data_IF_075822653464
#
_entry.id   IF_075822653464
#
_cell.length_a   1.000
_cell.length_b   1.000
_cell.length_c   1.000
_cell.angle_alpha   90.00
_cell.angle_beta   90.00
_cell.angle_gamma   90.00
#
_symmetry.space_group_name_H-M   'P 1'
#
loop_
_entity.id
_entity.type
_entity.pdbx_description
1 polymer ?
#
# COMPACT_ATOMS: atom_id res chain seq x y z
N UNK A 1 0.92 22.19 -13.50
CA UNK A 1 0.76 20.62 -14.09
C UNK A 1 1.80 20.08 -14.62
N UNK A 2 2.77 20.55 -15.01
CA UNK A 2 3.75 19.87 -15.80
C UNK A 2 4.96 19.29 -14.86
N UNK A 3 5.04 19.99 -13.77
CA UNK A 3 5.83 20.18 -12.97
C UNK A 3 6.30 18.40 -12.53
N UNK A 4 4.74 17.74 -12.15
CA UNK A 4 4.90 16.47 -11.70
C UNK A 4 5.46 15.42 -12.58
N UNK A 5 4.96 15.67 -13.83
CA UNK A 5 5.38 14.44 -14.41
C UNK A 5 6.92 13.95 -14.88
N UNK A 6 7.90 14.96 -14.87
CA UNK A 6 8.90 15.04 -15.06
C UNK A 6 10.25 14.01 -13.50
N UNK A 7 9.02 13.67 -12.69
CA UNK A 7 9.56 13.51 -11.50
C UNK A 7 9.13 11.86 -10.74
N UNK A 8 8.55 11.34 -11.60
CA UNK A 8 8.05 9.94 -11.74
C UNK A 8 8.61 9.50 -12.64
N UNK A 9 9.41 7.93 -12.03
CA UNK A 9 9.98 7.00 -12.85
C UNK A 9 9.55 5.61 -12.06
N UNK A 10 10.81 4.37 -13.07
CA UNK A 10 10.34 3.21 -12.85
C UNK A 10 11.17 2.58 -13.45
N UNK A 11 11.67 1.80 -12.73
CA UNK A 11 12.54 0.82 -12.98
C UNK A 11 12.05 -0.84 -13.65
N UNK A 12 12.28 -1.03 -14.80
CA UNK A 12 11.98 -1.84 -15.90
C UNK A 12 11.91 -3.40 -15.27
N UNK A 13 11.02 -4.09 -15.39
CA UNK A 13 10.72 -5.23 -15.21
C UNK A 13 12.12 -6.57 -15.34
N UNK A 14 12.27 -7.12 -14.34
CA UNK A 14 13.79 -8.04 -14.18
C UNK A 14 15.05 -7.51 -13.77
N UNK A 15 14.99 -6.41 -13.76
CA UNK A 15 16.36 -5.62 -13.38
C UNK A 15 15.83 -5.74 -11.56
N UNK A 16 17.24 -5.60 -10.55
CA UNK A 16 16.99 -5.73 -8.95
C UNK A 16 16.72 -4.17 -8.97
N UNK A 17 15.25 -4.08 -8.39
CA UNK A 17 14.99 -2.57 -8.14
C UNK A 17 15.60 -1.76 -7.22
N UNK A 18 15.96 -2.32 -6.00
CA UNK A 18 17.39 -1.76 -4.71
C UNK A 18 18.14 -1.00 -5.33
N UNK A 19 19.03 -2.46 -6.09
CA UNK A 19 20.75 -1.73 -6.84
C UNK A 19 20.33 -1.05 -7.78
N UNK A 20 19.51 -0.94 -8.59
CA UNK A 20 19.32 0.56 -10.05
C UNK A 20 18.98 2.10 -9.03
N UNK A 21 18.10 1.83 -7.79
CA UNK A 21 17.69 2.89 -7.36
C UNK A 21 19.08 3.26 -6.42
N UNK A 22 19.71 2.83 -5.59
CA UNK A 22 21.39 2.64 -4.92
C UNK A 22 21.79 3.34 -5.88
N UNK A 23 22.00 2.72 -7.63
CA UNK A 23 22.89 3.70 -8.30
C UNK A 23 22.75 4.76 -8.96
N UNK A 24 21.25 5.00 -9.00
CA UNK A 24 20.46 5.93 -9.67
C UNK A 24 20.83 7.09 -8.42
N UNK A 25 20.80 7.30 -7.41
CA UNK A 25 21.21 7.90 -6.05
C UNK A 25 22.38 7.80 -5.97
N UNK A 26 23.52 7.42 -6.29
CA UNK A 26 24.74 7.75 -5.67
C UNK A 26 25.07 8.60 -7.30
N UNK A 27 24.75 8.30 -8.58
CA UNK A 27 25.31 9.15 -9.88
C UNK A 27 24.43 10.27 -10.07
N UNK A 28 23.30 10.48 -8.82
CA UNK A 28 22.79 12.06 -8.71
C UNK A 28 21.62 12.26 -9.90
N UNK A 29 20.92 11.42 -9.87
CA UNK A 29 19.88 11.24 -10.55
C UNK A 29 18.72 12.07 -10.00
N UNK A 30 18.73 11.95 -8.99
CA UNK A 30 17.29 12.96 -8.57
C UNK A 30 18.18 14.28 -7.82
N UNK A 31 19.21 15.00 -8.37
CA UNK A 31 19.54 15.89 -7.98
C UNK A 31 19.95 16.88 -9.07
N UNK A 32 19.90 18.11 -9.10
CA UNK A 32 20.59 19.07 -10.13
C UNK A 32 21.98 18.94 -9.75
N UNK A 33 22.65 18.28 -10.35
CA UNK A 33 24.08 18.09 -10.74
C UNK A 33 25.33 18.03 -9.43
N UNK A 34 24.83 18.31 -8.13
CA UNK A 34 25.43 18.75 -6.88
C UNK A 34 25.96 16.99 -6.47
N UNK A 35 24.86 16.38 -5.79
CA UNK A 35 24.99 15.04 -5.31
C UNK A 35 26.30 14.25 -5.77
N UNK A 36 26.24 14.20 -7.10
CA UNK A 36 27.55 12.89 -7.72
C UNK A 36 28.81 13.52 -7.38
N UNK A 37 29.38 14.49 -6.52
CA UNK A 37 30.56 15.24 -6.52
C UNK A 37 31.03 15.17 -4.85
N UNK A 38 29.96 14.81 -3.64
CA UNK A 38 29.83 15.15 -2.39
C UNK A 38 29.42 14.35 -2.08
N UNK A 39 30.39 13.26 -1.24
CA UNK A 39 29.88 11.86 -0.41
C UNK A 39 29.12 12.19 0.39
N UNK A 40 29.46 13.28 1.10
CA UNK A 40 28.68 13.91 2.35
C UNK A 40 26.95 14.48 2.13
N UNK A 41 26.78 14.95 0.74
CA UNK A 41 25.69 15.22 0.67
C UNK A 41 24.65 14.28 0.74
N UNK A 42 24.81 12.92 0.46
CA UNK A 42 24.05 11.60 0.71
C UNK A 42 23.13 11.69 1.95
N UNK A 43 24.04 12.21 3.22
CA UNK A 43 22.85 12.32 4.06
C UNK A 43 21.62 13.14 4.35
N UNK A 44 22.08 14.33 3.18
CA UNK A 44 20.56 14.97 3.37
C UNK A 44 19.45 14.42 2.26
N UNK A 45 19.78 13.09 1.87
CA UNK A 45 18.62 12.39 0.94
C UNK A 45 17.98 11.26 1.80
N UNK A 46 16.40 12.12 1.70
CA UNK A 46 15.48 10.89 2.29
C UNK A 46 14.91 9.93 1.26
N UNK A 47 14.89 8.60 1.83
CA UNK A 47 14.27 7.52 0.77
C UNK A 47 13.48 7.00 1.93
N UNK A 48 12.25 6.91 1.01
CA UNK A 48 11.03 6.35 1.52
C UNK A 48 10.25 4.67 1.02
N UNK A 49 10.51 3.91 1.90
CA UNK A 49 10.31 2.72 1.05
C UNK A 49 9.18 1.83 1.62
N UNK A 50 8.50 0.69 1.24
CA UNK A 50 7.12 0.36 1.96
C UNK A 50 7.70 -0.78 3.15
N UNK A 51 8.42 -1.12 3.51
CA UNK A 51 9.14 -2.10 4.61
C UNK A 51 10.16 -2.23 5.17
N UNK A 52 10.66 -1.77 6.66
CA UNK A 52 11.80 -2.36 6.65
C UNK A 52 12.78 -3.10 5.90
N UNK A 53 12.56 -4.36 5.56
CA UNK A 53 12.85 -5.26 5.00
C UNK A 53 13.52 -4.36 3.47
N UNK A 54 13.07 -3.98 3.22
CA UNK A 54 13.12 -3.21 2.13
C UNK A 54 14.18 -2.50 2.46
N UNK A 55 13.86 -1.46 3.28
CA UNK A 55 14.93 -0.23 3.77
C UNK A 55 16.58 -1.30 4.22
N UNK A 56 16.48 -2.17 5.07
CA UNK A 56 17.74 -2.97 4.86
C UNK A 56 18.80 -3.41 3.99
N UNK A 57 17.69 -4.06 2.64
CA UNK A 57 18.29 -4.31 1.42
C UNK A 57 19.02 -3.47 0.51
N UNK A 58 18.22 -2.02 1.25
CA UNK A 58 19.10 -1.17 0.22
C UNK A 58 20.15 -0.35 0.83
N UNK A 59 20.21 -0.48 1.80
CA UNK A 59 21.26 0.05 2.46
C UNK A 59 23.02 -1.12 2.08
N UNK A 60 22.24 -2.28 1.87
CA UNK A 60 23.36 -3.02 1.31
C UNK A 60 23.47 -3.04 -0.31
N UNK A 61 22.81 -2.80 -0.54
CA UNK A 61 22.98 -2.12 -2.24
C UNK A 61 24.06 -0.74 -2.59
N UNK A 62 23.83 -0.13 -1.22
CA UNK A 62 24.04 1.02 -1.64
C UNK A 62 26.12 0.71 -1.04
N UNK A 63 26.11 -0.09 -0.24
CA UNK A 63 27.35 -0.44 0.09
C UNK A 63 27.69 -1.32 -1.15
N UNK A 64 27.02 -2.07 -2.04
CA UNK A 64 27.73 -3.04 -3.26
C UNK A 64 27.93 -1.95 -4.08
N UNK A 65 27.31 -1.15 -4.40
CA UNK A 65 27.13 -0.11 -5.42
C UNK A 65 28.49 0.96 -5.45
N UNK A 66 28.73 1.21 -4.11
CA UNK A 66 29.63 2.18 -4.04
C UNK A 66 31.20 2.11 -3.73
N UNK A 67 31.57 0.77 -3.78
CA UNK A 67 32.49 0.05 -4.00
C UNK A 67 33.85 0.50 -2.84
N UNK A 68 33.07 1.13 -2.05
CA UNK A 68 34.03 1.82 -0.79
C UNK A 68 33.75 1.15 0.32
N UNK A 69 35.08 1.50 1.35
CA UNK A 69 35.16 0.30 2.39
C UNK A 69 33.96 0.97 3.45
N UNK A 70 33.82 2.75 3.37
CA UNK A 70 32.84 3.06 4.39
C UNK A 70 32.12 4.41 3.25
N UNK A 71 30.49 4.28 3.62
CA UNK A 71 29.65 5.18 2.86
C UNK A 71 29.06 6.16 4.05
N UNK A 72 28.45 7.09 3.39
CA UNK A 72 27.24 7.36 4.59
C UNK A 72 26.19 7.64 3.88
N UNK A 73 25.11 6.86 4.79
CA UNK A 73 24.02 6.36 3.96
C UNK A 73 23.23 7.59 3.94
N UNK A 74 22.25 7.49 3.06
CA UNK A 74 21.20 8.05 2.70
C UNK A 74 20.24 7.60 4.12
N UNK A 75 19.09 8.97 4.78
CA UNK A 75 18.22 8.54 5.58
C UNK A 75 16.95 7.68 4.97
N UNK A 76 16.81 6.30 5.31
CA UNK A 76 16.03 5.72 4.50
C UNK A 76 14.96 4.67 5.72
N UNK A 77 13.58 5.38 5.07
CA UNK A 77 12.74 4.89 6.30
C UNK A 77 11.21 4.02 5.75
N UNK A 78 11.05 2.97 6.72
CA UNK A 78 9.83 2.38 6.11
C UNK A 78 8.52 3.27 6.36
N UNK A 79 7.45 3.31 5.32
CA UNK A 79 6.43 4.21 5.17
C UNK A 79 5.24 3.08 6.35
N UNK A 80 4.90 4.07 7.61
CA UNK A 80 3.70 3.89 8.27
C UNK A 80 4.11 2.59 8.84
N UNK A 81 5.09 2.60 9.24
CA UNK A 81 6.28 2.73 10.50
C UNK A 81 6.61 3.77 11.30
N UNK A 82 5.83 3.98 12.43
CA UNK A 82 6.36 4.72 13.41
C UNK A 82 7.14 3.77 14.11
N UNK A 83 8.96 4.04 14.09
CA UNK A 83 9.62 3.78 14.96
C UNK A 83 9.37 4.43 16.41
N UNK A 84 8.89 3.48 17.74
CA UNK A 84 8.51 4.81 18.22
C UNK A 84 9.66 5.25 18.99
N UNK A 85 10.67 4.59 18.50
CA UNK A 85 11.89 4.65 19.00
C UNK A 85 12.54 6.12 18.20
N UNK A 86 12.20 6.00 17.01
CA UNK A 86 12.86 7.16 15.83
C UNK A 86 11.79 8.00 16.14
N UNK A 87 10.63 8.45 16.45
CA UNK A 87 9.58 9.85 16.73
C UNK A 87 9.82 9.82 18.17
N UNK A 88 10.39 9.34 19.14
CA UNK A 88 11.05 9.55 20.21
C UNK A 88 12.39 10.67 20.28
N UNK A 89 13.10 9.52 19.72
CA UNK A 89 14.74 10.37 19.13
C UNK A 89 14.66 11.53 18.52
N UNK A 90 13.15 11.90 17.27
CA UNK A 90 13.19 12.88 17.03
C UNK A 90 12.38 13.66 17.65
N UNK A 91 11.41 13.54 18.39
CA UNK A 91 11.07 14.54 19.31
C UNK A 91 12.15 15.21 20.39
N UNK A 92 12.83 14.20 20.88
CA UNK A 92 14.28 14.76 21.52
C UNK A 92 15.28 15.80 21.06
N UNK A 93 15.86 15.85 19.75
CA UNK A 93 16.55 15.87 19.02
C UNK A 93 15.94 17.57 18.29
N UNK A 94 14.51 17.29 18.27
CA UNK A 94 13.85 18.80 17.54
C UNK A 94 13.23 19.78 18.69
N UNK A 95 14.83 20.28 18.96
CA UNK A 95 14.71 21.99 19.82
C UNK A 95 12.96 22.67 19.78
N UNK A 96 12.66 22.37 18.67
CA UNK A 96 11.37 23.22 18.38
C UNK A 96 10.17 22.37 18.45
N UNK A 97 9.28 22.51 19.40
CA UNK A 97 7.90 22.10 19.74
C UNK A 97 7.23 22.39 18.95
N UNK A 98 7.18 21.76 17.56
CA UNK A 98 6.42 21.59 16.21
C UNK A 98 6.10 19.90 15.86
N UNK A 99 5.49 19.21 17.30
CA UNK A 99 4.76 18.12 17.62
C UNK A 99 3.20 18.71 18.09
N UNK A 100 2.49 19.19 16.91
CA UNK A 100 1.12 18.86 17.19
C UNK A 100 0.62 17.78 17.91
N UNK A 101 -0.10 18.27 18.90
CA UNK A 101 0.00 17.26 20.32
C UNK A 101 -1.24 15.96 19.76
N UNK A 102 -1.13 15.30 19.01
CA UNK A 102 -1.87 14.01 18.65
C UNK A 102 -0.66 12.55 18.79
N UNK A 103 0.49 12.52 19.48
CA UNK A 103 0.28 11.34 19.93
C UNK A 103 -0.52 10.22 19.64
N UNK A 104 -0.58 9.72 18.24
CA UNK A 104 -1.71 8.73 17.41
C UNK A 104 -1.50 7.48 18.67
N UNK A 105 -2.70 7.17 18.74
CA UNK A 105 -2.49 6.00 20.06
C UNK A 105 -2.05 4.89 19.52
N UNK A 106 -1.78 4.10 20.50
CA UNK A 106 -1.67 2.21 20.47
C UNK A 106 -2.63 1.67 19.98
N UNK A 107 -1.80 0.72 18.74
CA UNK A 107 -2.97 -0.26 18.41
C UNK A 107 -3.08 -1.32 19.42
N UNK A 108 -4.29 -1.58 19.24
CA UNK A 108 -4.88 -2.88 19.73
C UNK A 108 -3.79 -4.06 19.48
N UNK A 109 -3.88 -5.09 20.79
CA UNK A 109 -3.33 -6.44 20.39
C UNK A 109 -3.83 -7.13 19.62
N UNK A 110 -2.96 -8.17 18.52
CA UNK A 110 -3.74 -9.01 17.98
C UNK A 110 -4.37 -9.93 17.92
N UNK A 111 -3.85 -10.93 19.24
CA UNK A 111 -4.54 -11.54 20.54
C UNK A 111 -5.55 -10.66 21.28
N UNK A 112 -5.47 -9.58 21.66
CA UNK A 112 -6.81 -8.82 22.20
C UNK A 112 -7.88 -8.63 21.34
N UNK A 113 -7.40 -8.08 20.06
CA UNK A 113 -8.46 -8.34 18.66
C UNK A 113 -8.97 -9.25 18.69
N UNK A 114 -8.55 -10.67 18.54
CA UNK A 114 -9.02 -11.81 17.98
C UNK A 114 -10.03 -12.21 19.50
N UNK A 115 -9.63 -11.89 20.20
CA UNK A 115 -10.69 -12.43 21.86
C UNK A 115 -11.68 -11.82 21.61
N UNK A 116 -11.51 -10.57 21.57
CA UNK A 116 -12.98 -9.39 21.36
C UNK A 116 -13.70 -9.91 20.19
N UNK A 117 -13.32 -10.07 19.26
CA UNK A 117 -13.97 -10.24 18.45
C UNK A 117 -14.51 -11.62 18.65
N UNK A 118 -14.00 -12.67 18.75
CA UNK A 118 -14.56 -13.89 19.41
C UNK A 118 -15.98 -13.96 20.26
N UNK A 119 -15.70 -13.27 21.19
CA UNK A 119 -16.34 -12.74 22.25
C UNK A 119 -17.86 -12.40 21.29
N UNK A 120 -17.95 -11.54 20.57
CA UNK A 120 -18.88 -10.99 19.77
C UNK A 120 -19.50 -11.85 18.78
N UNK A 121 -18.42 -12.80 18.01
CA UNK A 121 -19.53 -13.76 17.33
C UNK A 121 -20.03 -14.91 18.23
N UNK A 122 -19.52 -15.00 19.21
CA UNK A 122 -20.24 -16.11 20.15
C UNK A 122 -21.32 -15.40 20.91
N UNK A 123 -21.55 -14.09 20.90
CA UNK A 123 -23.07 -13.58 21.63
C UNK A 123 -23.90 -13.26 20.69
N UNK A 124 -23.25 -13.00 19.32
CA UNK A 124 -24.76 -13.23 18.12
C UNK A 124 -24.79 -14.38 17.67
N UNK A 125 -24.27 -15.20 17.50
CA UNK A 125 -24.37 -16.55 17.50
C UNK A 125 -25.37 -17.88 18.76
N UNK A 126 -25.29 -17.32 19.99
CA UNK A 126 -26.21 -16.98 21.04
C UNK A 126 -27.67 -16.72 20.86
N UNK A 127 -27.51 -15.29 20.65
CA UNK A 127 -28.85 -14.66 20.15
C UNK A 127 -28.99 -15.07 19.08
N UNK A 128 -28.70 -15.84 17.95
CA UNK A 128 -29.60 -16.64 17.09
C UNK A 128 -30.38 -17.85 17.34
N UNK A 129 -29.25 -18.56 18.21
CA UNK A 129 -29.96 -19.48 18.84
C UNK A 129 -31.67 -19.32 19.37
N UNK A 130 -31.61 -18.28 19.96
CA UNK A 130 -32.67 -17.87 20.93
C UNK A 130 -34.02 -17.19 19.93
N UNK A 131 -33.47 -16.30 18.71
CA UNK A 131 -34.69 -16.16 18.00
C UNK A 131 -35.21 -17.05 16.87
N UNK A 132 -34.47 -17.86 16.67
CA UNK A 132 -35.37 -18.73 15.80
C UNK A 132 -36.19 -19.73 16.04
N UNK A 133 -37.21 -19.79 15.85
CA UNK A 133 -38.56 -20.20 16.33
C UNK A 133 -39.16 -21.62 15.00
N UNK A 134 -38.70 -21.23 13.56
CA UNK A 134 -38.67 -22.27 12.97
C UNK A 134 -37.67 -23.37 12.97
N UNK A 135 -38.56 -24.11 12.80
CA UNK A 135 -37.97 -25.35 12.30
C UNK A 135 -37.02 -25.80 11.40
N UNK A 136 -37.32 -25.60 10.15
CA UNK A 136 -36.65 -25.43 9.10
C UNK A 136 -35.51 -24.92 8.57
N UNK A 137 -35.33 -24.16 9.13
CA UNK A 137 -33.87 -22.80 8.62
C UNK A 137 -32.83 -22.83 10.08
N UNK A 138 -33.32 -24.02 10.91
CA UNK A 138 -32.60 -24.38 11.93
C UNK A 138 -30.67 -24.96 11.69
N UNK A 139 -31.17 -25.76 10.36
CA UNK A 139 -30.49 -26.81 9.59
C UNK A 139 -29.12 -26.03 9.29
N UNK A 140 -29.17 -24.91 8.72
CA UNK A 140 -28.10 -24.28 7.86
C UNK A 140 -27.24 -23.23 8.56
N UNK A 141 -28.09 -22.61 9.71
CA UNK A 141 -27.67 -21.97 10.64
C UNK A 141 -26.84 -22.70 11.78
N UNK A 142 -27.23 -23.74 12.49
CA UNK A 142 -26.76 -24.66 13.51
C UNK A 142 -25.40 -24.81 13.29
N UNK A 143 -25.18 -25.12 11.57
CA UNK A 143 -23.68 -25.25 11.17
C UNK A 143 -22.93 -24.19 11.04
N UNK A 144 -23.44 -23.23 10.65
CA UNK A 144 -22.60 -21.97 10.79
C UNK A 144 -22.45 -21.28 12.17
N UNK A 145 -23.28 -21.41 13.16
CA UNK A 145 -22.90 -20.67 14.11
C UNK A 145 -21.72 -20.92 15.12
N UNK A 146 -20.74 -20.32 15.78
CA UNK A 146 -19.39 -20.96 16.81
C UNK A 146 -20.37 -21.08 18.00
N UNK A 147 -20.16 -22.09 18.79
CA UNK A 147 -20.66 -23.07 19.97
C UNK A 147 -19.43 -22.83 21.13
N UNK A 148 -18.45 -22.90 20.69
CA UNK A 148 -17.14 -23.10 21.68
C UNK A 148 -16.45 -21.74 21.30
N UNK A 149 -15.81 -21.22 22.34
CA UNK A 149 -14.81 -20.34 22.31
C UNK A 149 -13.27 -20.46 20.73
N UNK A 150 -13.02 -22.04 20.46
CA UNK A 150 -12.11 -22.32 19.53
C UNK A 150 -12.52 -22.35 18.17
N UNK A 151 -14.21 -22.49 18.11
CA UNK A 151 -14.70 -22.26 17.10
C UNK A 151 -14.93 -20.64 16.46
N UNK A 152 -15.43 -20.09 17.49
CA UNK A 152 -15.29 -18.42 17.62
C UNK A 152 -14.57 -17.75 16.70
N UNK A 153 -12.41 -18.77 17.27
CA UNK A 153 -11.29 -17.63 16.65
C UNK A 153 -11.23 -17.93 14.85
N UNK A 154 -11.59 -18.71 14.46
CA UNK A 154 -11.80 -18.30 12.89
C UNK A 154 -12.67 -17.46 12.42
N UNK A 155 -13.82 -17.36 12.59
CA UNK A 155 -14.57 -15.84 12.44
C UNK A 155 -14.36 -14.85 12.82
N UNK A 156 -13.41 -14.80 13.80
CA UNK A 156 -13.14 -13.52 14.43
C UNK A 156 -11.66 -13.33 13.85
N UNK A 157 -10.75 -13.62 13.55
CA UNK A 157 -9.92 -13.79 12.08
C UNK A 157 -10.10 -13.44 11.17
N UNK A 158 -10.95 -13.63 10.44
CA UNK A 158 -11.85 -13.51 9.11
C UNK A 158 -12.14 -12.14 9.47
N UNK A 159 -13.13 -11.61 10.28
CA UNK A 159 -13.81 -10.35 10.71
C UNK A 159 -12.71 -9.40 10.64
N UNK A 160 -11.54 -10.17 11.58
CA UNK A 160 -10.35 -8.77 11.74
C UNK A 160 -9.55 -8.34 10.60
N UNK A 161 -9.61 -9.22 8.95
CA UNK A 161 -9.06 -9.11 7.83
C UNK A 161 -9.99 -8.18 7.32
N UNK A 162 -11.44 -8.27 7.28
CA UNK A 162 -12.44 -7.61 6.71
C UNK A 162 -12.12 -6.03 7.33
N UNK A 163 -12.06 -5.68 8.38
CA UNK A 163 -11.75 -4.51 9.04
C UNK A 163 -10.79 -3.84 8.52
N UNK A 164 -9.56 -4.48 8.59
CA UNK A 164 -8.41 -4.03 8.37
C UNK A 164 -8.20 -3.45 6.66
N UNK A 165 -9.27 -4.37 5.82
CA UNK A 165 -9.57 -4.11 4.28
C UNK A 165 -10.07 -2.96 4.24
N UNK A 166 -11.37 -2.64 5.14
CA UNK A 166 -12.15 -1.58 4.90
C UNK A 166 -11.41 -0.52 5.18
N UNK A 167 -10.85 -0.37 6.44
CA UNK A 167 -10.08 0.48 6.84
C UNK A 167 -8.76 1.53 6.30
N UNK A 168 -8.35 0.09 5.21
CA UNK A 168 -7.41 -0.30 4.74
C UNK A 168 -7.52 0.97 3.47
N UNK A 169 -8.37 0.92 2.61
CA UNK A 169 -8.85 1.26 1.57
C UNK A 169 -9.61 2.91 2.32
N UNK A 170 -9.42 3.03 3.41
CA UNK A 170 -10.63 4.27 3.90
C UNK A 170 -12.20 4.67 3.43
N UNK A 171 -13.37 3.35 3.61
CA UNK A 171 -14.08 3.03 3.21
C UNK A 171 -15.09 2.74 4.42
N UNK A 172 -15.86 3.19 4.43
CA UNK A 172 -16.96 3.49 5.53
C UNK A 172 -18.01 1.58 5.45
N UNK A 173 -17.20 1.20 6.28
CA UNK A 173 -18.45 -0.72 6.61
C UNK A 173 -19.70 -0.15 6.43
N UNK A 174 -19.95 0.72 6.37
CA UNK A 174 -21.49 0.85 6.22
C UNK A 174 -22.29 0.84 4.75
N UNK A 175 -20.63 1.28 3.75
CA UNK A 175 -21.00 1.00 2.57
C UNK A 175 -21.12 -0.25 1.85
N UNK A 176 -21.07 -1.17 2.80
CA UNK A 176 -21.44 -2.62 2.60
C UNK A 176 -22.75 -3.16 2.68
N UNK A 177 -23.81 -2.11 3.38
CA UNK A 177 -25.43 -1.93 3.28
C UNK A 177 -25.91 -1.96 1.80
N UNK A 178 -24.94 -0.47 1.28
CA UNK A 178 -25.53 -0.42 -0.42
C UNK A 178 -24.87 -1.48 -1.14
N UNK A 179 -24.28 -2.31 -0.96
CA UNK A 179 -23.52 -3.10 -2.23
C UNK A 179 -24.50 -4.23 -2.14
N UNK A 180 -25.63 -4.37 -1.26
CA UNK A 180 -26.34 -5.66 -1.40
C UNK A 180 -27.88 -5.27 -1.74
N UNK A 181 -28.29 -5.50 -3.55
CA UNK A 181 -30.11 -5.30 -3.39
C UNK A 181 -31.13 -6.26 -2.52
N UNK A 182 -32.06 -5.28 -2.24
CA UNK A 182 -33.18 -5.94 -0.83
C UNK A 182 -33.25 -7.11 -1.47
N UNK A 183 -33.55 -7.53 -2.94
CA UNK A 183 -33.84 -8.72 -3.27
C UNK A 183 -33.39 -10.01 -2.67
N UNK A 184 -32.19 -10.03 -2.28
CA UNK A 184 -30.84 -11.06 -1.60
C UNK A 184 -31.44 -11.87 -0.76
N UNK A 185 -31.10 -12.93 -1.16
CA UNK A 185 -31.46 -14.03 0.33
C UNK A 185 -31.24 -13.33 1.77
N UNK A 186 -31.93 -14.11 2.96
CA UNK A 186 -32.25 -14.05 3.92
C UNK A 186 -30.91 -13.94 4.70
N UNK A 187 -30.13 -14.77 4.36
CA UNK A 187 -28.94 -15.31 4.90
C UNK A 187 -28.11 -14.52 4.43
N UNK A 188 -27.70 -13.49 3.73
CA UNK A 188 -27.49 -12.45 3.24
C UNK A 188 -28.10 -10.73 4.17
N UNK A 189 -29.13 -11.16 4.72
CA UNK A 189 -29.26 -9.90 5.45
C UNK A 189 -28.87 -10.22 6.95
N UNK A 190 -28.68 -11.67 7.48
CA UNK A 190 -28.37 -11.75 8.12
C UNK A 190 -26.85 -11.58 8.63
N UNK A 191 -26.05 -12.36 7.77
CA UNK A 191 -24.63 -11.33 7.60
C UNK A 191 -24.64 -10.17 7.75
N UNK A 192 -25.64 -9.04 7.21
CA UNK A 192 -25.44 -7.74 7.22
C UNK A 192 -25.79 -7.81 8.93
N UNK A 193 -26.66 -7.97 9.59
CA UNK A 193 -27.19 -7.53 10.70
C UNK A 193 -25.89 -8.00 11.56
N UNK A 194 -25.46 -9.15 11.11
CA UNK A 194 -23.87 -9.37 12.17
C UNK A 194 -22.81 -8.64 11.91
N UNK A 195 -22.55 -7.89 10.79
CA UNK A 195 -21.69 -6.72 10.55
C UNK A 195 -21.96 -5.31 11.27
N UNK A 196 -23.09 -5.35 11.26
CA UNK A 196 -24.37 -3.98 12.05
C UNK A 196 -23.32 -3.93 13.64
N UNK A 197 -23.70 -5.16 14.02
CA UNK A 197 -23.12 -5.40 15.19
C UNK A 197 -21.78 -4.98 15.73
N UNK A 198 -20.93 -5.49 14.60
CA UNK A 198 -19.78 -5.10 14.89
C UNK A 198 -19.42 -3.79 14.30
N UNK A 199 -19.58 -2.99 13.65
CA UNK A 199 -19.89 -1.65 13.56
C UNK A 199 -19.45 -0.95 14.57
N UNK A 200 -20.59 -1.14 15.14
CA UNK A 200 -21.02 -0.26 16.73
C UNK A 200 -20.44 -1.05 17.91
N UNK A 201 -20.29 -1.90 18.47
CA UNK A 201 -19.31 -2.48 18.78
C UNK A 201 -17.85 -2.34 19.11
N UNK A 202 -17.09 -2.64 17.87
CA UNK A 202 -15.64 -2.96 17.60
C UNK A 202 -15.08 -1.25 17.92
N UNK A 203 -15.73 -0.29 17.19
CA UNK A 203 -15.40 1.38 17.88
C UNK A 203 -15.60 1.48 19.51
N UNK A 204 -17.00 1.47 19.67
CA UNK A 204 -17.29 1.41 21.33
C UNK A 204 -16.01 0.89 21.78
N UNK A 205 -15.74 -0.40 22.04
CA UNK A 205 -14.34 -1.30 22.33
C UNK A 205 -12.91 -0.45 22.31
N UNK A 206 -12.81 0.02 21.20
CA UNK A 206 -11.78 0.64 20.69
C UNK A 206 -11.77 2.01 21.59
N UNK A 207 -12.09 2.74 21.71
CA UNK A 207 -12.21 4.57 22.31
C UNK A 207 -12.36 3.66 23.86
N UNK A 208 -13.15 2.74 24.41
CA UNK A 208 -13.51 2.37 25.90
C UNK A 208 -11.67 2.21 26.16
N UNK A 209 -10.96 1.37 25.48
CA UNK A 209 -9.92 1.07 25.77
C UNK A 209 -8.30 2.17 25.24
N UNK A 210 -8.74 3.74 24.75
CA UNK A 210 -8.16 4.31 24.05
C UNK A 210 -6.87 3.86 23.04
N UNK A 211 -7.27 2.58 22.29
CA UNK A 211 -6.42 2.04 20.82
C UNK A 211 -7.04 2.62 20.11
N UNK A 212 -6.42 1.97 19.23
CA UNK A 212 -7.03 1.89 17.00
C UNK A 212 -6.55 0.83 16.72
N UNK A 213 -7.69 0.14 15.60
CA UNK A 213 -7.10 -0.53 14.60
C UNK A 213 -5.80 -0.68 14.14
N UNK A 214 -5.29 -1.82 14.07
CA UNK A 214 -3.74 -1.76 13.36
C UNK A 214 -3.73 -1.10 12.18
N UNK A 215 -4.71 -0.79 11.40
CA UNK A 215 -5.16 -0.21 10.01
C UNK A 215 -4.86 1.13 9.85
N UNK A 216 -5.94 1.66 11.07
CA UNK A 216 -6.44 2.73 10.88
C UNK A 216 -4.98 3.50 11.75
N UNK A 217 -4.61 2.60 12.42
CA UNK A 217 -3.23 3.70 13.60
C UNK A 217 -2.43 3.76 12.43
N UNK A 218 -1.72 2.95 11.48
CA UNK A 218 -0.99 3.15 10.45
C UNK A 218 -1.34 4.12 9.28
N UNK A 219 -2.59 3.72 9.05
CA UNK A 219 -3.29 5.64 7.94
C UNK A 219 -2.99 6.69 8.79
N UNK A 220 -3.34 6.83 10.05
CA UNK A 220 -2.96 8.13 10.55
C UNK A 220 -1.20 8.28 10.65
N UNK A 221 -0.70 7.41 10.86
CA UNK A 221 0.63 7.63 10.77
C UNK A 221 1.41 7.95 9.56
N UNK A 222 0.79 7.85 8.45
CA UNK A 222 1.32 7.97 6.93
C UNK A 222 0.57 9.22 6.74
N UNK A 223 -0.71 9.47 7.42
CA UNK A 223 -0.99 10.93 6.80
C UNK A 223 -0.55 12.19 7.88
N UNK A 224 -0.04 11.56 8.96
CA UNK A 224 1.23 12.91 9.89
C UNK A 224 1.94 12.95 9.15
N UNK A 225 2.77 11.88 8.53
CA UNK A 225 3.81 11.76 8.15
C UNK A 225 3.51 13.08 6.52
N UNK A 226 2.54 12.65 5.75
CA UNK A 226 2.38 13.62 4.87
C UNK A 226 2.13 14.99 5.11
N UNK A 227 1.26 15.43 6.29
CA UNK A 227 1.09 16.41 7.01
C UNK A 227 2.59 17.18 7.40
N UNK A 228 3.06 16.40 8.44
CA UNK A 228 4.81 17.11 8.43
C UNK A 228 5.52 17.13 6.86
N UNK A 229 5.78 16.18 6.25
CA UNK A 229 6.06 16.69 4.84
C UNK A 229 5.90 18.23 4.16
N UNK A 230 4.47 18.38 4.36
CA UNK A 230 4.47 19.36 3.56
C UNK A 230 4.19 21.06 4.53
N UNK A 231 4.70 20.59 5.75
CA UNK A 231 4.89 21.93 6.80
C UNK A 231 6.71 22.02 6.38
N UNK A 232 7.16 21.44 6.22
CA UNK A 232 8.40 21.07 6.13
C UNK A 232 9.45 21.51 5.37
N UNK A 233 10.62 22.04 4.75
CA UNK A 233 11.35 21.94 3.41
C UNK A 233 12.67 20.89 3.66
N UNK A 234 12.66 19.69 3.12
CA UNK A 234 13.66 18.52 3.30
C UNK A 234 15.04 19.64 2.77
N UNK A 235 16.25 19.20 3.32
CA UNK A 235 17.30 19.73 2.78
C UNK A 235 17.75 19.42 1.51
N UNK A 236 17.32 17.59 1.06
CA UNK A 236 17.89 17.24 0.16
C UNK A 236 17.13 16.79 -0.20
N UNK A 237 16.99 15.55 -1.65
CA UNK A 237 16.36 15.17 -2.25
C UNK A 237 15.47 14.52 -1.38
N UNK A 238 14.02 13.78 -1.61
CA UNK A 238 12.96 13.35 -0.80
C UNK A 238 12.49 12.11 -2.33
N UNK A 239 12.66 10.72 -2.12
CA UNK A 239 12.44 10.01 -2.46
C UNK A 239 11.14 8.97 -1.79
N UNK A 240 10.05 8.55 -2.96
CA UNK A 240 9.31 7.88 -2.17
C UNK A 240 9.96 6.39 -3.44
N UNK A 241 10.24 4.89 -2.96
CA UNK A 241 10.45 4.43 -4.12
C UNK A 241 10.17 2.79 -3.38
N UNK A 242 9.44 1.51 -4.58
CA UNK A 242 9.15 0.65 -4.50
C UNK A 242 7.24 0.97 -3.99
N UNK A 243 6.52 1.94 -3.97
CA UNK A 243 5.32 1.99 -3.32
C UNK A 243 4.12 1.49 -5.04
N UNK A 244 3.10 0.62 -4.70
CA UNK A 244 2.42 0.43 -5.35
C UNK A 244 0.82 1.66 -5.37
N UNK A 245 0.44 2.26 -4.40
CA UNK A 245 -0.27 3.58 -4.15
C UNK A 245 -1.49 2.82 -4.12
N UNK A 246 -1.50 1.16 -3.03
CA UNK A 246 -3.06 0.45 -3.25
C UNK A 246 -3.31 0.83 -1.94
N UNK A 247 -2.64 1.49 -1.18
CA UNK A 247 -3.23 2.26 -0.11
C UNK A 247 -3.88 3.76 -0.31
N UNK A 248 -5.06 4.37 0.39
CA UNK A 248 -5.48 6.17 -0.09
C UNK A 248 -4.03 6.76 0.72
N UNK A 249 -3.78 6.66 1.61
CA UNK A 249 -3.30 7.30 3.00
C UNK A 249 -1.80 7.15 2.03
N UNK A 250 -0.87 6.37 1.64
CA UNK A 250 0.43 6.43 0.80
C UNK A 250 0.12 7.25 -0.66
N UNK A 251 -0.85 7.09 -1.14
CA UNK A 251 -1.09 8.02 -2.34
C UNK A 251 -1.14 9.61 -1.77
N UNK A 252 -1.77 10.14 -0.54
CA UNK A 252 -2.02 11.07 0.53
C UNK A 252 -0.21 11.45 0.56
N UNK A 253 0.55 10.53 1.04
CA UNK A 253 2.25 10.81 0.78
C UNK A 253 2.82 11.06 0.22
N UNK A 254 2.55 10.34 -1.35
CA UNK A 254 2.99 10.90 -2.63
C UNK A 254 3.01 12.02 -2.51
N UNK A 255 1.56 12.38 -2.44
CA UNK A 255 1.30 13.72 -3.01
C UNK A 255 2.27 14.81 -2.65
N UNK A 256 2.11 14.96 -0.78
CA UNK A 256 3.33 15.42 -0.06
C UNK A 256 4.46 15.73 -0.81
N UNK A 257 4.62 14.41 -0.65
CA UNK A 257 6.35 14.08 -1.26
C UNK A 257 6.58 15.18 -2.94
N UNK A 258 5.81 15.29 -3.69
CA UNK A 258 5.46 15.38 -4.76
C UNK A 258 5.64 16.96 -4.58
N UNK A 259 5.27 17.38 -3.74
CA UNK A 259 5.25 18.99 -3.39
C UNK A 259 6.19 19.72 -3.17
N UNK A 260 7.22 18.84 -3.02
CA UNK A 260 8.79 18.97 -2.76
C UNK A 260 9.82 19.51 -4.42
N UNK A 261 9.98 20.56 -4.72
CA UNK A 261 10.80 20.70 -6.01
C UNK A 261 12.08 19.57 -5.77
N UNK A 262 12.76 19.37 -5.05
CA UNK A 262 13.93 18.08 -4.93
C UNK A 262 12.97 16.95 -4.59
N UNK A 263 12.14 16.09 -4.84
CA UNK A 263 11.29 15.26 -5.14
C UNK A 263 11.26 14.06 -6.24
N UNK A 264 11.15 12.77 -6.04
CA UNK A 264 10.96 11.90 -6.38
C UNK A 264 10.49 10.26 -6.58
N UNK A 265 9.80 10.07 -7.33
CA UNK A 265 9.03 8.60 -7.33
C UNK A 265 9.07 7.57 -7.85
N UNK A 266 9.58 6.56 -7.81
CA UNK A 266 10.87 5.19 -8.49
C UNK A 266 9.01 4.43 -7.82
N UNK A 267 8.88 4.24 -9.31
CA UNK A 267 7.58 2.80 -9.45
C UNK A 267 8.40 1.66 -9.62
N UNK A 268 7.99 0.50 -9.05
CA UNK A 268 8.30 -0.83 -9.29
C UNK A 268 7.74 -1.71 -10.69
N UNK A 269 8.78 -1.61 -11.74
CA UNK A 269 8.33 -2.58 -12.70
C UNK A 269 6.73 -1.85 -13.35
N UNK A 270 6.49 -0.53 -13.59
CA UNK A 270 5.64 -0.28 -14.82
C UNK A 270 5.62 -0.74 -16.19
N UNK A 271 4.35 -1.67 -16.29
CA UNK A 271 3.89 -1.63 -17.74
C UNK A 271 3.88 -0.81 -18.60
N UNK A 272 5.34 -0.52 -19.27
CA UNK A 272 5.02 0.76 -20.17
C UNK A 272 5.11 -0.27 -21.81
N UNK A 273 4.76 -1.00 -21.73
CA UNK A 273 4.39 -1.59 -23.18
C UNK A 273 3.32 -1.99 -23.44
N UNK A 274 2.20 -2.34 -22.40
CA UNK A 274 0.73 -2.60 -22.57
C UNK A 274 0.24 -0.92 -23.34
N UNK A 275 -1.01 -1.89 -24.01
CA UNK A 275 -1.63 -0.44 -25.17
C UNK A 275 -2.54 0.24 -24.16
N UNK A 276 -2.63 1.28 -24.81
CA UNK A 276 -3.88 2.58 -23.73
C UNK A 276 -4.97 1.92 -23.98
N UNK A 277 -5.93 0.88 -24.47
CA UNK A 277 -6.75 0.56 -24.61
C UNK A 277 -6.96 -0.87 -23.09
N UNK A 278 -6.09 -1.62 -23.52
CA UNK A 278 -6.01 -2.21 -22.13
C UNK A 278 -5.30 -1.46 -21.01
N UNK A 279 -4.54 -0.66 -20.85
CA UNK A 279 -4.35 0.26 -19.81
C UNK A 279 -5.29 0.53 -18.87
N UNK A 280 -6.06 1.45 -20.11
CA UNK A 280 -7.69 2.39 -19.28
C UNK A 280 -8.50 1.57 -18.53
N UNK A 281 -8.35 0.32 -18.64
CA UNK A 281 -9.68 -0.35 -18.23
C UNK A 281 -8.86 -1.33 -16.67
N UNK A 282 -7.26 -1.16 -16.68
CA UNK A 282 -6.85 -1.71 -15.56
C UNK A 282 -7.37 -1.31 -14.29
N UNK A 283 -7.65 0.15 -14.14
CA UNK A 283 -8.38 0.94 -12.90
C UNK A 283 -9.42 0.50 -12.45
N UNK A 284 -10.32 0.28 -13.35
CA UNK A 284 -11.77 -0.04 -13.31
C UNK A 284 -12.07 -1.11 -13.23
N UNK A 285 -11.85 -2.51 -14.68
CA UNK A 285 -12.49 -3.46 -14.64
C UNK A 285 -11.50 -4.36 -14.10
N UNK A 286 -10.46 -4.16 -13.70
CA UNK A 286 -9.33 -5.67 -13.54
C UNK A 286 -8.71 -5.25 -12.01
N UNK A 287 -9.52 -5.06 -11.10
CA UNK A 287 -8.96 -4.95 -10.04
C UNK A 287 -7.64 -6.00 -9.74
N UNK A 288 -8.09 -7.19 -10.01
CA UNK A 288 -7.24 -8.44 -9.29
C UNK A 288 -5.74 -8.30 -10.30
N UNK A 289 -5.15 -7.52 -11.82
CA UNK A 289 -3.92 -7.31 -12.35
C UNK A 289 -3.12 -6.97 -11.71
N UNK A 290 -2.16 -7.39 -11.26
CA UNK A 290 -0.73 -6.88 -10.87
C UNK A 290 -0.54 -4.93 -11.44
N UNK A 291 -0.78 -4.56 -12.67
CA UNK A 291 -0.68 -3.56 -12.67
C UNK A 291 -1.81 -2.41 -12.22
N UNK A 292 -2.97 -2.98 -11.66
CA UNK A 292 -4.07 -2.05 -11.33
C UNK A 292 -3.85 -1.25 -10.45
N UNK A 293 -3.38 -1.33 -9.20
CA UNK A 293 -2.38 -0.25 -8.59
C UNK A 293 -1.89 0.23 -8.72
N UNK A 294 -0.86 0.51 -9.73
CA UNK A 294 -0.06 1.44 -10.64
C UNK A 294 -1.25 2.25 -11.61
N UNK A 295 -1.55 1.81 -11.91
CA UNK A 295 -2.91 2.16 -13.08
C UNK A 295 -3.50 3.76 -11.82
N UNK A 296 -4.38 2.66 -11.28
CA UNK A 296 -5.05 3.50 -9.78
C UNK A 296 -3.93 4.84 -9.47
N UNK A 297 -2.96 4.56 -8.88
CA UNK A 297 -1.94 5.33 -8.31
C UNK A 297 -1.72 6.58 -9.41
N UNK A 298 -1.33 6.44 -10.37
CA UNK A 298 -1.17 7.36 -11.72
C UNK A 298 -1.97 8.13 -12.23
N UNK A 299 -3.51 7.57 -11.71
CA UNK A 299 -5.03 8.39 -12.23
C UNK A 299 -4.94 9.14 -10.91
N UNK A 300 -4.50 8.92 -9.61
CA UNK A 300 -4.91 10.07 -8.43
C UNK A 300 -4.02 10.64 -8.42
N UNK A 301 -2.85 10.58 -9.07
CA UNK A 301 -1.42 11.85 -9.21
C UNK A 301 -1.26 12.77 -9.99
N UNK A 302 -2.60 12.89 -11.20
CA UNK A 302 -2.98 12.84 -12.28
C UNK A 302 -1.43 13.07 -13.30
N UNK A 303 -0.70 11.84 -13.56
CA UNK A 303 0.39 11.50 -14.30
C UNK A 303 -0.22 10.42 -15.61
N UNK A 304 0.39 10.79 -16.38
CA UNK A 304 -0.20 10.13 -17.37
C UNK A 304 1.36 8.87 -17.72
N UNK A 305 0.75 7.45 -18.11
CA UNK A 305 2.32 6.32 -18.08
C UNK A 305 2.81 6.95 -19.35
N UNK A 306 2.81 7.37 -20.12
CA UNK A 306 3.64 8.14 -21.16
C UNK A 306 4.45 9.03 -20.55
N UNK A 307 4.15 9.93 -19.68
CA UNK A 307 5.20 10.79 -19.04
C UNK A 307 5.80 10.36 -17.41
N UNK A 308 5.93 9.05 -17.42
CA UNK A 308 6.76 8.15 -16.09
C UNK A 308 7.83 7.68 -16.92
N UNK A 309 9.23 8.47 -16.75
CA UNK A 309 10.58 8.05 -17.13
C UNK A 309 11.03 6.46 -16.50
N UNK A 310 11.75 6.40 -17.25
CA UNK A 310 13.14 5.02 -17.16
C UNK A 310 14.04 5.62 -16.34
N UNK A 311 13.96 4.63 -15.02
CA UNK A 311 14.97 5.07 -13.99
C UNK A 311 16.42 4.94 -14.42
N UNK A 312 17.64 6.23 -14.56
CA UNK A 312 18.74 6.42 -15.20
C UNK A 312 19.46 5.30 -14.59
N UNK A 313 20.15 4.06 -15.36
CA UNK A 313 20.97 3.08 -14.91
C UNK A 313 21.11 1.60 -15.61
N UNK A 314 20.64 0.91 -15.28
CA UNK A 314 20.80 -0.61 -16.12
C UNK A 314 19.38 -0.75 -17.38
N UNK A 315 20.45 -1.21 -18.08
CA UNK A 315 19.20 -1.71 -19.25
C UNK A 315 19.10 -3.13 -19.22
N UNK A 316 17.58 -3.25 -19.24
CA UNK A 316 17.29 -4.96 -19.15
C UNK A 316 17.48 -5.54 -20.65
N UNK A 317 18.34 -7.06 -19.85
CA UNK A 317 18.61 -7.94 -21.58
C UNK A 317 17.74 -8.10 -22.01
N UNK A 318 17.72 -8.63 -23.67
CA UNK A 318 16.70 -8.61 -24.39
C UNK A 318 16.08 -9.82 -24.07
N UNK A 319 16.51 -10.98 -23.43
CA UNK A 319 15.53 -12.13 -22.96
C UNK A 319 14.52 -11.46 -21.48
N UNK A 320 15.08 -10.62 -20.68
CA UNK A 320 14.39 -10.23 -19.71
C UNK A 320 13.25 -9.02 -20.33
N UNK A 321 13.54 -8.54 -21.40
CA UNK A 321 12.02 -8.10 -22.10
C UNK A 321 11.39 -8.52 -22.64
N UNK A 322 11.84 -9.90 -23.78
CA UNK A 322 11.12 -10.72 -23.85
C UNK A 322 10.20 -11.36 -23.30
N UNK A 323 10.67 -11.96 -22.01
CA UNK A 323 9.87 -12.14 -20.94
C UNK A 323 9.06 -11.83 -20.42
N UNK A 324 9.29 -10.33 -19.76
CA UNK A 324 8.28 -9.15 -19.50
C UNK A 324 6.80 -9.16 -20.62
N UNK A 325 7.22 -8.91 -21.84
CA UNK A 325 6.43 -8.85 -22.79
C UNK A 325 5.50 -10.26 -22.97
N UNK A 326 6.28 -11.20 -22.84
CA UNK A 326 4.90 -12.81 -22.61
C UNK A 326 4.32 -12.54 -21.53
N UNK A 327 4.74 -11.91 -20.20
CA UNK A 327 3.77 -12.16 -19.22
C UNK A 327 2.81 -10.42 -19.32
N UNK A 328 3.35 -10.11 -19.82
CA UNK A 328 2.06 -8.77 -20.02
C UNK A 328 1.19 -9.57 -20.95
N UNK A 329 1.36 -10.13 -22.55
CA UNK A 329 0.27 -11.04 -22.93
C UNK A 329 -0.42 -11.50 -22.40
N UNK A 330 0.25 -12.55 -21.26
CA UNK A 330 -0.42 -13.73 -20.63
C UNK A 330 -1.12 -12.80 -19.91
N UNK A 331 -1.38 -11.60 -18.90
CA UNK A 331 -1.71 -11.06 -18.20
C UNK A 331 -2.95 -9.82 -18.98
N UNK A 332 -3.08 -10.60 -19.94
CA UNK A 332 -3.78 -9.20 -20.62
C UNK A 332 -5.85 -9.34 -20.25
N UNK A 333 -6.16 -8.29 -19.77
CA UNK A 333 -7.37 -7.97 -19.57
C UNK A 333 -8.63 -8.92 -20.68
N UNK A 334 -9.51 -9.47 -20.17
CA UNK A 334 -10.05 -10.81 -20.85
C UNK A 334 -10.74 -9.86 -21.79
N UNK A 335 -11.63 -8.34 -21.97
CA UNK A 335 -11.78 -7.74 -22.82
C UNK A 335 -10.84 -7.73 -24.15
N UNK A 336 -9.89 -7.30 -23.88
CA UNK A 336 -8.60 -7.15 -25.47
C UNK A 336 -7.76 -8.76 -25.34
N UNK A 337 -8.48 -9.51 -24.98
CA UNK A 337 -7.77 -11.06 -25.57
C UNK A 337 -7.43 -11.32 -27.36
N UNK A 338 -8.62 -10.40 -27.83
CA UNK A 338 -8.78 -10.62 -29.14
C UNK A 338 -7.51 -10.37 -29.98
N UNK A 339 -6.31 -9.40 -29.20
CA UNK A 339 -5.22 -9.28 -29.97
C UNK A 339 -4.60 -10.49 -29.99
N UNK A 340 -4.58 -11.74 -28.91
CA UNK A 340 -3.84 -12.91 -28.95
C UNK A 340 -3.66 -13.55 -30.30
N UNK A 341 -4.47 -13.05 -31.08
CA UNK A 341 -4.88 -13.67 -32.70
C UNK A 341 -3.09 -12.95 -33.46
N UNK A 342 -2.76 -12.33 -33.23
CA UNK A 342 -1.59 -11.21 -33.56
C UNK A 342 -0.53 -11.81 -33.22
N UNK A 343 -0.29 -12.88 -31.96
CA UNK A 343 1.00 -13.07 -30.83
C UNK A 343 1.77 -13.68 -32.44
N UNK A 344 1.15 -15.10 -32.66
CA UNK A 344 2.05 -15.73 -33.66
C UNK A 344 2.58 -14.71 -34.48
N UNK A 345 1.96 -13.79 -35.05
CA UNK A 345 2.93 -12.98 -36.19
C UNK A 345 4.13 -12.34 -35.83
N UNK A 346 3.87 -11.89 -34.52
CA UNK A 346 5.19 -11.26 -33.92
C UNK A 346 6.16 -11.85 -33.40
N UNK A 347 5.83 -13.35 -33.12
CA UNK A 347 6.71 -13.87 -32.84
C UNK A 347 7.59 -14.65 -33.14
N UNK A 348 7.14 -14.87 -34.74
CA UNK A 348 8.23 -15.49 -35.82
C UNK A 348 8.92 -14.59 -36.38
N UNK A 349 8.68 -12.84 -36.30
CA UNK A 349 9.14 -12.12 -36.43
C UNK A 349 11.02 -11.78 -35.93
N UNK A 350 11.16 -12.47 -34.99
CA UNK A 350 12.27 -12.00 -33.82
C UNK A 350 12.91 -13.35 -34.16
#
# INVERSE_FOLDING_TARGET
MTAVAGRVYTVAPGLSFLDELARAVLTGAFASGQLALDPLALGDVTILLPTRRAARQLQQSFLDASRQNALLLPVIRPIGEASEDLTLLHALMSREGVLGDATVPPAVGELERRLVLATLVLKWSDTQRHATVDETHRSVLQAAGARTPAQAMHPARDLARLIDMVETENAELSDLESLVPDTLSEHWQQTLEFLKIILQFWPAHLDSVAKLSPADRRNRLILGEAARLRATQPKGPLIVAGVTGSIPATTELIRAVLAHDAAAVVLPGLDTAMDDVSWSRLATDNPEHPQCSLAKLLRALDVERRDVHALPGGVAAPAQVRRAHLINEAMRPASTTHHWHRLGETVAAD
#
